data_IF_899682062735
#
_entry.id   IF_899682062735
#
_cell.length_a   1.000
_cell.length_b   1.000
_cell.length_c   1.000
_cell.angle_alpha   90.00
_cell.angle_beta   90.00
_cell.angle_gamma   90.00
#
_symmetry.space_group_name_H-M   'P 1'
#
loop_
_entity.id
_entity.type
_entity.pdbx_description
1 polymer ?
#
# COMPACT_ATOMS: atom_id res chain seq x y z
N UNK A 1 -8.42 4.18 -39.29
CA UNK A 1 -9.27 4.07 -37.36
C UNK A 1 -8.29 4.02 -36.87
N UNK A 2 -7.01 5.00 -35.81
CA UNK A 2 -5.80 4.64 -35.33
C UNK A 2 -6.10 3.85 -33.85
N UNK A 3 -5.92 2.38 -34.21
CA UNK A 3 -6.32 1.40 -32.74
C UNK A 3 -5.50 1.69 -31.63
N UNK A 4 -6.40 2.40 -30.90
CA UNK A 4 -5.90 2.68 -29.57
C UNK A 4 -5.38 1.81 -28.72
N UNK A 5 -4.40 1.45 -27.91
CA UNK A 5 -4.06 0.86 -27.00
C UNK A 5 -4.62 1.17 -25.96
N UNK A 6 -5.58 0.00 -25.62
CA UNK A 6 -6.29 -0.05 -24.02
C UNK A 6 -5.74 -1.26 -23.42
N UNK A 7 -5.40 -0.53 -21.75
CA UNK A 7 -5.09 -1.38 -20.39
C UNK A 7 -6.41 -1.93 -20.06
N UNK A 8 -6.66 -3.19 -19.79
CA UNK A 8 -7.80 -3.29 -18.97
C UNK A 8 -7.35 -3.35 -17.06
N UNK A 9 -8.17 -3.62 -16.35
CA UNK A 9 -7.88 -3.82 -15.08
C UNK A 9 -9.50 -4.87 -14.57
N UNK A 10 -9.42 -6.13 -14.41
CA UNK A 10 -10.75 -6.80 -14.77
C UNK A 10 -10.82 -7.19 -13.16
N UNK A 11 -12.04 -6.77 -12.11
CA UNK A 11 -12.95 -7.03 -10.94
C UNK A 11 -13.36 -8.64 -11.63
N UNK A 12 -12.98 -9.73 -11.31
CA UNK A 12 -13.77 -10.88 -11.58
C UNK A 12 -15.39 -11.19 -10.44
N UNK A 13 -14.52 -9.97 -9.34
CA UNK A 13 -16.08 -10.24 -8.04
C UNK A 13 -17.39 -9.68 -8.38
N UNK A 14 -17.27 -8.36 -8.99
CA UNK A 14 -18.22 -7.46 -9.37
C UNK A 14 -18.45 -7.64 -11.41
N UNK A 15 -17.63 -8.40 -11.90
CA UNK A 15 -17.55 -8.33 -13.24
C UNK A 15 -17.39 -6.93 -13.92
N UNK A 16 -17.10 -6.02 -13.23
CA UNK A 16 -16.69 -5.09 -14.05
C UNK A 16 -15.12 -4.58 -14.44
N UNK A 17 -15.18 -3.90 -15.23
CA UNK A 17 -13.57 -3.41 -15.69
C UNK A 17 -13.57 -2.01 -15.33
N UNK A 18 -12.10 -1.70 -15.19
CA UNK A 18 -11.54 0.19 -15.20
C UNK A 18 -10.81 -0.41 -16.60
N UNK A 19 -10.58 0.71 -17.68
CA UNK A 19 -10.09 0.49 -18.68
C UNK A 19 -9.21 2.46 -18.85
N UNK A 20 -7.98 2.08 -19.06
CA UNK A 20 -6.82 3.39 -19.40
C UNK A 20 -7.06 3.17 -20.77
N UNK A 21 -6.73 4.42 -21.48
CA UNK A 21 -5.41 4.59 -23.01
C UNK A 21 -4.17 4.95 -22.72
N UNK A 22 -3.23 3.78 -23.46
CA UNK A 22 -1.85 4.14 -22.95
C UNK A 22 -1.08 4.29 -24.54
N UNK A 23 -0.18 5.01 -23.77
CA UNK A 23 0.69 5.28 -25.47
C UNK A 23 1.53 4.06 -25.84
N UNK A 24 2.34 3.31 -24.62
CA UNK A 24 3.73 2.30 -24.70
C UNK A 24 3.54 1.74 -23.69
N UNK A 25 4.13 0.65 -23.70
CA UNK A 25 4.71 0.02 -22.64
C UNK A 25 5.98 0.74 -22.09
N UNK A 26 6.64 1.02 -21.14
CA UNK A 26 7.82 1.85 -20.61
C UNK A 26 8.83 0.07 -20.12
N UNK A 27 8.22 -0.22 -19.54
CA UNK A 27 8.70 -1.36 -18.58
C UNK A 27 7.90 -2.74 -18.91
N UNK A 28 8.28 -4.02 -18.83
CA UNK A 28 7.74 -5.53 -18.42
C UNK A 28 8.20 -6.23 -18.05
N UNK A 29 8.44 -7.20 -16.95
CA UNK A 29 8.95 -8.40 -16.40
C UNK A 29 7.87 -9.08 -15.41
N UNK A 30 8.07 -10.27 -15.57
CA UNK A 30 7.86 -11.45 -14.36
C UNK A 30 8.87 -11.17 -13.41
N UNK A 31 8.40 -10.98 -12.07
CA UNK A 31 9.20 -11.33 -11.39
C UNK A 31 8.87 -12.62 -10.18
N UNK A 32 9.45 -13.10 -8.88
CA UNK A 32 9.20 -13.65 -8.72
C UNK A 32 8.15 -14.17 -8.23
N UNK A 33 7.18 -13.21 -7.53
CA UNK A 33 5.87 -12.78 -6.93
C UNK A 33 5.42 -12.35 -8.11
N UNK A 34 5.06 -11.53 -9.18
CA UNK A 34 3.95 -10.79 -9.58
C UNK A 34 4.62 -10.45 -11.18
N UNK A 35 3.54 -10.36 -11.92
CA UNK A 35 3.76 -9.66 -13.23
C UNK A 35 4.09 -7.91 -12.94
N UNK A 36 4.96 -7.32 -13.45
CA UNK A 36 5.66 -6.05 -13.20
C UNK A 36 5.25 -5.08 -14.62
N UNK A 37 4.66 -4.14 -14.99
CA UNK A 37 4.41 -4.12 -15.96
C UNK A 37 4.60 -2.14 -15.43
N UNK A 38 4.77 -1.32 -16.15
CA UNK A 38 4.63 0.41 -16.47
C UNK A 38 4.35 0.98 -17.50
N UNK A 39 3.05 1.31 -17.84
CA UNK A 39 2.62 2.22 -19.13
C UNK A 39 2.76 3.46 -19.03
N UNK A 40 2.99 3.95 -19.93
CA UNK A 40 2.79 5.37 -20.34
C UNK A 40 1.46 6.15 -20.78
N UNK A 41 0.66 6.47 -20.16
CA UNK A 41 -0.80 7.22 -20.12
C UNK A 41 -0.39 8.74 -20.20
N UNK A 42 -1.70 9.69 -21.33
CA UNK A 42 -1.52 10.86 -21.66
C UNK A 42 -1.88 11.59 -20.38
N UNK A 43 -3.23 11.00 -19.38
CA UNK A 43 -3.73 11.85 -18.43
C UNK A 43 -3.14 11.28 -16.79
N UNK A 44 -2.44 10.08 -16.76
CA UNK A 44 -2.31 9.98 -15.44
C UNK A 44 -0.30 9.93 -15.56
N UNK A 45 0.21 10.14 -16.68
CA UNK A 45 1.92 9.95 -16.25
C UNK A 45 1.87 8.75 -16.61
N UNK A 46 3.15 7.88 -16.00
CA UNK A 46 3.55 6.47 -16.01
C UNK A 46 2.61 6.10 -14.89
N UNK A 47 1.76 4.67 -14.99
CA UNK A 47 1.24 4.20 -14.19
C UNK A 47 2.26 2.74 -14.18
N UNK A 48 2.25 2.26 -12.75
CA UNK A 48 2.83 0.84 -12.64
C UNK A 48 1.29 0.11 -12.11
N UNK A 49 1.32 -1.16 -12.63
CA UNK A 49 0.40 -1.94 -12.57
C UNK A 49 1.13 -3.61 -12.12
N UNK A 50 0.30 -4.33 -11.02
CA UNK A 50 1.07 -5.13 -10.66
C UNK A 50 0.06 -6.50 -10.66
N UNK A 51 0.15 -7.61 -11.58
CA UNK A 51 -0.69 -8.60 -12.18
C UNK A 51 -2.01 -7.97 -12.46
N UNK A 52 -1.45 -7.33 -13.36
CA UNK A 52 -3.13 -6.64 -14.32
C UNK A 52 -3.99 -5.41 -13.54
N UNK A 53 -3.44 -5.16 -12.46
CA UNK A 53 -3.97 -4.06 -11.52
C UNK A 53 -3.41 -3.16 -11.48
N UNK A 54 -4.10 -2.07 -11.67
CA UNK A 54 -3.09 -0.01 -10.86
C UNK A 54 -2.30 0.01 -9.76
N UNK A 55 -1.56 0.15 -9.66
CA UNK A 55 -1.32 0.33 -8.13
C UNK A 55 -0.77 1.77 -8.36
N UNK A 56 -0.66 1.96 -9.18
CA UNK A 56 0.34 3.91 -9.26
C UNK A 56 0.49 4.58 -10.11
N UNK A 57 0.35 5.88 -9.98
CA UNK A 57 0.03 7.02 -11.00
C UNK A 57 1.02 8.00 -10.72
N UNK A 58 1.75 8.79 -11.80
CA UNK A 58 1.93 9.93 -11.53
C UNK A 58 1.76 10.69 -10.98
N UNK A 59 0.01 11.01 -11.49
CA UNK A 59 -0.60 12.65 -11.33
C UNK A 59 -1.49 11.93 -9.51
N UNK A 60 -1.61 10.98 -10.01
CA UNK A 60 -3.26 10.45 -8.81
C UNK A 60 -2.73 10.15 -7.41
N UNK A 61 -1.41 9.69 -7.59
CA UNK A 61 -1.08 8.76 -6.19
C UNK A 61 -1.28 9.80 -4.73
N UNK A 62 -1.14 11.16 -4.92
CA UNK A 62 -1.46 11.83 -3.89
C UNK A 62 -2.82 11.53 -3.12
N UNK A 63 -3.61 11.14 -3.59
CA UNK A 63 -4.97 10.99 -3.11
C UNK A 63 -4.91 9.40 -1.91
N UNK A 64 -4.14 8.47 -2.69
CA UNK A 64 -3.92 7.12 -0.99
C UNK A 64 -3.07 7.61 -0.49
N UNK A 65 -1.84 8.14 -1.01
CA UNK A 65 -0.49 8.80 0.13
C UNK A 65 -1.38 9.30 1.27
N UNK A 66 -2.12 10.75 0.76
CA UNK A 66 -2.22 11.59 1.80
C UNK A 66 -2.90 11.17 2.63
N UNK A 67 -4.18 10.70 2.14
CA UNK A 67 -5.34 9.92 3.49
C UNK A 67 -4.07 8.95 4.24
N UNK A 68 -3.38 8.09 3.50
CA UNK A 68 -2.53 7.09 4.91
C UNK A 68 -1.51 8.05 5.70
N UNK A 69 -1.63 9.27 5.30
CA UNK A 69 -0.77 10.44 6.04
C UNK A 69 -1.45 10.48 7.15
N UNK A 70 -2.45 11.12 6.69
CA UNK A 70 -3.55 12.07 7.67
C UNK A 70 -4.03 10.92 8.92
N UNK A 71 -4.61 9.72 8.35
CA UNK A 71 -4.50 8.36 8.87
C UNK A 71 -3.79 8.36 10.40
N UNK A 72 -2.20 8.63 9.90
CA UNK A 72 -1.36 8.54 10.86
C UNK A 72 -0.88 9.33 11.63
N UNK A 73 -0.76 9.12 13.07
CA UNK A 73 -0.62 9.72 14.17
C UNK A 73 0.46 10.72 14.33
N UNK A 74 0.55 12.37 14.11
CA UNK A 74 1.36 13.32 14.03
C UNK A 74 3.13 13.19 14.66
N UNK A 75 2.91 12.46 16.26
CA UNK A 75 3.28 11.90 17.02
C UNK A 75 4.27 10.48 17.18
N UNK A 76 3.73 9.98 16.08
CA UNK A 76 4.55 8.50 15.55
C UNK A 76 5.95 8.87 14.91
N UNK A 77 7.04 8.26 15.71
CA UNK A 77 8.12 8.59 15.50
C UNK A 77 8.70 7.08 15.25
N UNK A 78 8.69 6.00 15.15
CA UNK A 78 9.04 4.83 14.68
C UNK A 78 7.51 3.71 14.18
N UNK A 79 7.94 4.20 12.64
CA UNK A 79 6.82 3.95 11.76
C UNK A 79 7.31 2.03 10.72
N UNK A 80 6.49 0.96 10.79
CA UNK A 80 6.47 -0.17 10.11
C UNK A 80 5.92 0.21 9.30
N UNK A 81 6.30 -0.24 7.58
CA UNK A 81 5.62 -0.39 6.18
C UNK A 81 5.41 -1.19 5.88
N UNK A 82 4.34 -2.46 6.01
CA UNK A 82 4.51 -3.57 5.10
C UNK A 82 4.08 -3.57 3.97
N UNK A 83 4.55 -4.10 2.89
CA UNK A 83 4.67 -3.32 1.75
C UNK A 83 5.40 -1.65 1.41
N UNK A 84 4.79 -1.52 0.50
CA UNK A 84 5.11 -0.03 0.15
C UNK A 84 6.61 0.41 -0.56
N UNK A 85 6.62 -0.66 -1.46
CA UNK A 85 8.23 -0.57 -2.07
C UNK A 85 8.01 0.53 -3.59
N UNK A 86 7.22 1.68 -3.66
CA UNK A 86 7.08 2.36 -4.22
C UNK A 86 8.02 3.93 -3.36
N UNK A 87 8.01 3.61 -2.14
CA UNK A 87 8.22 4.70 -0.72
C UNK A 87 7.40 5.93 -1.21
N UNK A 88 6.26 5.97 -1.60
CA UNK A 88 5.07 7.31 -1.71
C UNK A 88 4.75 7.41 -0.03
N UNK A 89 4.23 6.85 0.78
CA UNK A 89 4.22 7.13 2.32
C UNK A 89 5.19 7.06 2.82
N UNK A 90 6.28 6.53 2.48
CA UNK A 90 7.28 6.60 3.41
C UNK A 90 8.18 8.07 3.17
N UNK A 91 8.27 8.68 2.05
CA UNK A 91 8.69 9.63 1.27
C UNK A 91 8.04 11.18 2.58
N UNK A 92 6.70 11.30 2.39
CA UNK A 92 5.99 11.86 2.77
C UNK A 92 5.68 11.58 4.48
N UNK A 93 5.74 10.99 5.15
CA UNK A 93 5.95 10.61 6.87
C UNK A 93 7.23 11.52 6.74
N UNK A 94 8.43 11.13 6.29
CA UNK A 94 9.60 11.79 6.40
C UNK A 94 9.94 12.82 6.16
N UNK A 95 9.23 13.55 5.33
CA UNK A 95 8.72 15.00 4.90
C UNK A 95 8.42 15.21 6.14
N UNK A 96 7.20 15.22 6.26
CA UNK A 96 6.22 15.59 7.50
C UNK A 96 7.36 15.22 8.94
N UNK A 97 8.04 15.08 9.17
CA UNK A 97 9.26 14.96 10.51
C UNK A 97 10.14 13.86 10.22
N UNK A 98 11.37 14.50 10.00
CA UNK A 98 12.80 14.09 9.23
C UNK A 98 12.66 13.29 10.36
N UNK A 99 12.78 12.93 12.04
CA UNK A 99 13.13 12.55 13.20
C UNK A 99 12.58 11.51 13.07
N UNK A 100 11.55 10.83 12.36
CA UNK A 100 10.61 9.20 11.78
C UNK A 100 11.76 8.59 11.46
N UNK A 101 11.59 7.36 12.58
CA UNK A 101 12.60 6.50 11.65
C UNK A 101 11.43 5.12 11.18
N UNK A 102 11.89 5.07 9.92
CA UNK A 102 10.75 3.83 8.79
C UNK A 102 11.67 2.69 8.67
N UNK A 103 10.65 1.97 8.63
CA UNK A 103 11.17 0.52 8.29
C UNK A 103 10.25 0.04 7.55
N UNK A 104 10.72 -0.43 5.72
CA UNK A 104 9.84 -0.83 4.83
C UNK A 104 10.39 -2.08 4.92
N UNK A 105 9.34 -2.98 4.65
CA UNK A 105 9.50 -4.71 4.52
C UNK A 105 8.62 -4.85 3.36
N UNK A 106 9.31 -5.27 1.90
CA UNK A 106 8.68 -5.46 0.75
C UNK A 106 9.21 -6.72 0.66
N UNK A 107 8.44 -7.23 0.30
CA UNK A 107 8.75 -8.75 -0.61
C UNK A 107 9.20 -8.79 -1.97
N UNK A 108 8.60 -7.78 -2.74
CA UNK A 108 9.48 -7.90 -3.94
C UNK A 108 10.40 -6.68 -4.33
N UNK A 109 11.67 -6.61 -4.32
CA UNK A 109 12.83 -6.02 -4.38
C UNK A 109 12.17 -5.38 -5.75
N UNK A 110 12.15 -5.82 -6.79
CA UNK A 110 12.05 -5.58 -8.49
C UNK A 110 10.85 -4.22 -8.58
N UNK A 111 9.82 -4.65 -7.37
CA UNK A 111 9.37 -3.48 -6.87
C UNK A 111 9.67 -2.22 -7.07
N UNK A 112 10.63 -2.21 -5.62
CA UNK A 112 11.54 -0.99 -5.79
C UNK A 112 12.23 -0.70 -6.74
N UNK A 113 12.74 -1.48 -7.31
CA UNK A 113 13.67 -0.81 -8.25
C UNK A 113 13.36 -0.07 -9.47
N UNK A 114 12.06 -0.74 -10.23
CA UNK A 114 11.03 -0.06 -10.93
C UNK A 114 10.64 0.91 -10.46
N UNK A 115 9.94 1.01 -9.32
CA UNK A 115 9.35 2.46 -8.72
C UNK A 115 10.28 3.57 -8.70
N UNK A 116 11.57 3.09 -8.38
CA UNK A 116 12.72 4.26 -8.55
C UNK A 116 13.18 4.75 -9.61
N UNK A 117 12.60 4.13 -10.75
CA UNK A 117 12.91 4.27 -12.33
C UNK A 117 12.26 4.56 -12.66
N UNK A 118 10.81 4.73 -12.82
CA UNK A 118 9.73 5.24 -13.08
C UNK A 118 8.85 6.18 -12.47
N UNK A 119 9.05 6.59 -10.99
CA UNK A 119 8.76 7.21 -10.24
C UNK A 119 9.54 8.02 -9.45
N UNK A 120 10.76 8.18 -9.79
CA UNK A 120 12.04 9.11 -9.02
C UNK A 120 11.26 10.05 -7.51
N UNK A 121 10.42 10.72 -7.74
CA UNK A 121 9.59 11.77 -6.91
C UNK A 121 9.81 11.10 -5.60
N UNK A 122 9.19 9.92 -5.56
CA UNK A 122 9.74 9.62 -3.96
C UNK A 122 11.06 8.99 -3.20
N UNK A 123 11.77 8.83 -4.75
CA UNK A 123 13.03 8.52 -4.20
C UNK A 123 14.14 10.01 -4.01
N UNK A 124 13.83 10.87 -4.10
CA UNK A 124 14.12 12.48 -3.81
C UNK A 124 14.28 12.72 -2.82
N UNK A 125 14.95 12.39 -1.89
CA UNK A 125 15.12 12.45 -0.47
C UNK A 125 16.43 12.70 0.00
N UNK A 126 16.94 14.03 0.92
CA UNK A 126 18.32 14.05 1.51
C UNK A 126 18.89 12.69 2.11
N UNK A 127 20.02 12.81 2.33
CA UNK A 127 20.82 11.42 2.54
C UNK A 127 20.52 11.60 4.44
N UNK A 128 20.26 12.80 5.33
CA UNK A 128 19.50 12.41 6.68
C UNK A 128 18.30 11.97 6.36
N UNK A 129 17.38 12.12 5.47
CA UNK A 129 16.15 11.55 5.80
C UNK A 129 16.29 9.91 4.91
N UNK A 130 17.11 9.80 4.15
CA UNK A 130 17.21 8.31 3.76
C UNK A 130 18.23 7.47 5.27
N UNK A 131 18.64 7.99 5.89
CA UNK A 131 19.61 7.33 6.99
C UNK A 131 18.34 6.68 8.22
N UNK A 132 17.11 7.68 8.27
CA UNK A 132 15.93 7.19 8.79
C UNK A 132 15.15 6.60 7.97
N UNK A 133 15.36 6.04 7.26
CA UNK A 133 14.30 4.66 6.25
C UNK A 133 15.34 3.51 6.02
N UNK A 134 14.64 2.32 6.59
CA UNK A 134 15.37 1.28 6.44
C UNK A 134 14.25 0.32 6.04
N UNK A 135 14.91 -0.43 4.28
CA UNK A 135 14.52 -0.87 3.62
C UNK A 135 14.92 -2.65 4.06
N UNK A 136 14.42 -3.30 4.15
CA UNK A 136 13.92 -4.88 4.33
C UNK A 136 13.38 -5.54 3.09
N UNK A 137 13.93 -6.34 2.68
CA UNK A 137 13.54 -7.18 1.54
C UNK A 137 13.31 -8.37 2.10
N UNK A 138 11.88 -8.55 2.38
CA UNK A 138 11.29 -9.95 2.87
C UNK A 138 9.95 -10.38 3.07
N UNK A 139 9.15 -11.14 3.53
CA UNK A 139 7.53 -11.59 3.65
C UNK A 139 7.87 -10.85 4.97
N UNK A 140 6.96 -10.28 5.23
CA UNK A 140 6.28 -9.51 6.19
C UNK A 140 5.68 -9.99 7.41
N UNK A 141 4.95 -11.36 6.69
CA UNK A 141 4.64 -12.42 8.11
C UNK A 141 5.94 -12.72 8.86
N UNK A 142 7.18 -13.26 8.07
CA UNK A 142 8.25 -13.57 8.63
C UNK A 142 9.34 -13.06 9.09
N UNK A 143 8.48 -11.75 8.92
CA UNK A 143 9.88 -10.08 9.40
C UNK A 143 8.84 -10.11 10.76
N UNK A 144 7.42 -10.37 10.73
CA UNK A 144 6.58 -9.81 12.29
C UNK A 144 7.31 -10.69 13.12
N UNK A 145 7.15 -12.46 12.58
CA UNK A 145 7.51 -13.46 14.13
C UNK A 145 8.59 -12.90 14.30
N UNK A 146 10.13 -12.56 13.68
CA UNK A 146 11.15 -12.49 14.49
C UNK A 146 11.61 -10.82 14.55
N UNK A 147 10.32 -10.34 14.76
CA UNK A 147 10.49 -8.94 15.17
C UNK A 147 10.37 -8.39 16.29
N UNK A 148 11.31 -7.64 17.19
CA UNK A 148 11.37 -7.31 18.88
C UNK A 148 10.77 -6.15 18.73
N UNK A 149 11.34 -5.13 17.90
CA UNK A 149 10.74 -3.17 17.91
C UNK A 149 9.25 -3.50 18.11
N UNK A 150 8.81 -2.19 19.11
CA UNK A 150 7.51 -1.69 18.85
C UNK A 150 7.36 -0.44 17.82
N UNK A 151 6.06 -0.39 17.79
CA UNK A 151 6.03 0.79 16.52
C UNK A 151 4.76 1.43 17.19
N UNK A 152 4.74 2.69 16.88
CA UNK A 152 3.76 3.91 17.50
C UNK A 152 3.07 3.36 16.45
N UNK A 153 3.33 3.46 14.73
CA UNK A 153 2.61 3.02 13.74
C UNK A 153 2.49 1.65 12.96
N UNK A 154 2.00 1.26 12.66
CA UNK A 154 1.95 0.09 11.28
C UNK A 154 1.03 0.38 10.05
N UNK A 155 1.33 0.51 9.11
CA UNK A 155 1.18 0.33 8.19
C UNK A 155 1.09 -0.80 6.69
N UNK A 156 -0.43 -0.95 6.22
CA UNK A 156 -0.43 -2.16 5.30
C UNK A 156 -0.37 -1.63 4.28
N UNK A 157 0.66 -1.77 3.72
CA UNK A 157 0.34 -0.71 2.10
C UNK A 157 0.74 -1.58 1.17
N UNK A 158 0.20 -3.32 1.03
CA UNK A 158 0.06 -4.10 -0.01
C UNK A 158 -1.32 -4.36 -1.33
N UNK A 159 -0.87 -5.29 -2.20
CA UNK A 159 -2.16 -5.47 -3.30
C UNK A 159 -3.43 -6.44 -1.80
N UNK A 160 -4.21 -6.28 -2.93
CA UNK A 160 -5.90 -6.61 -2.88
C UNK A 160 -5.42 -8.30 -2.13
N UNK A 161 -5.86 -9.06 -1.31
CA UNK A 161 -5.91 -10.35 -0.70
C UNK A 161 -5.94 -11.89 -1.78
N UNK A 162 -4.95 -11.20 -2.73
CA UNK A 162 -4.78 -11.93 -4.06
C UNK A 162 -3.42 -12.80 -3.55
N UNK A 163 -3.17 -14.09 -4.11
CA UNK A 163 -1.50 -14.13 -4.39
C UNK A 163 -0.76 -14.15 -2.83
N UNK A 164 0.27 -13.42 -3.12
CA UNK A 164 1.05 -13.47 -1.74
C UNK A 164 0.83 -12.45 -0.95
N UNK A 165 -0.24 -11.67 -1.00
CA UNK A 165 -1.21 -10.75 0.10
C UNK A 165 -2.03 -11.02 0.81
N UNK A 166 -2.48 -12.15 0.03
CA UNK A 166 -3.55 -12.96 1.11
C UNK A 166 -3.26 -12.95 2.17
N UNK A 167 -2.00 -13.80 2.65
CA UNK A 167 -1.47 -13.90 4.25
C UNK A 167 -1.46 -12.32 4.74
N UNK A 168 -1.94 -11.27 4.60
CA UNK A 168 -1.51 -10.17 4.91
C UNK A 168 -3.11 -9.76 5.62
N UNK A 169 -4.03 -9.92 5.32
CA UNK A 169 -5.34 -10.09 5.46
C UNK A 169 -5.73 -11.36 6.80
N UNK A 170 -4.57 -11.90 7.13
CA UNK A 170 -5.34 -13.06 7.69
C UNK A 170 -5.22 -12.37 9.40
N UNK A 171 -6.19 -12.89 10.33
CA UNK A 171 -6.35 -12.79 11.79
C UNK A 171 -4.90 -12.92 12.17
N UNK A 172 -4.16 -14.16 12.18
CA UNK A 172 -2.98 -14.92 12.10
C UNK A 172 -1.80 -13.45 12.04
N UNK A 173 -1.29 -12.68 10.94
CA UNK A 173 -0.76 -11.48 11.12
C UNK A 173 -1.24 -10.70 11.84
N UNK A 174 -3.03 -9.91 12.01
CA UNK A 174 -3.54 -8.73 12.28
C UNK A 174 -2.76 -9.29 13.80
N UNK A 175 -2.98 -10.05 13.92
CA UNK A 175 -2.69 -10.47 15.90
C UNK A 175 -0.85 -10.10 15.87
N UNK A 176 -0.11 -10.65 15.42
CA UNK A 176 1.48 -10.40 14.78
C UNK A 176 1.49 -8.68 15.01
N UNK A 177 0.75 -7.91 14.21
CA UNK A 177 0.69 -5.98 13.59
C UNK A 177 0.50 -5.19 15.30
N UNK A 178 -0.77 -6.29 15.94
CA UNK A 178 -1.61 -5.59 17.22
C UNK A 178 0.19 -5.95 18.66
N UNK A 179 0.47 -6.99 18.33
CA UNK A 179 1.38 -7.25 19.72
C UNK A 179 2.85 -6.51 18.65
N UNK A 180 3.25 -6.02 17.91
CA UNK A 180 4.46 -5.52 17.21
C UNK A 180 3.89 -3.67 17.46
N UNK A 181 3.15 -3.25 17.36
CA UNK A 181 2.43 -1.94 18.00
C UNK A 181 2.41 -1.67 19.86
N UNK A 182 2.88 -0.80 19.78
CA UNK A 182 3.00 -0.22 21.27
C UNK A 182 1.72 0.31 21.72
N UNK A 183 1.56 0.23 23.06
CA UNK A 183 0.33 0.76 23.74
C UNK A 183 -0.32 1.86 23.15
N UNK A 184 -1.66 2.55 22.43
CA UNK A 184 -2.03 3.63 22.27
C UNK A 184 -1.54 3.54 20.84
N UNK A 185 -0.96 2.55 19.98
CA UNK A 185 0.10 2.31 18.55
C UNK A 185 -1.52 2.36 17.72
N UNK A 186 -1.16 2.62 16.84
CA UNK A 186 -2.30 2.45 15.65
C UNK A 186 -1.63 1.45 14.15
N UNK A 187 -2.40 0.71 13.59
CA UNK A 187 -2.67 0.06 12.42
C UNK A 187 -3.31 0.72 11.39
N UNK A 188 -2.85 0.58 10.22
CA UNK A 188 -3.32 1.09 9.21
C UNK A 188 -3.00 0.33 7.60
N UNK A 189 -4.62 -0.09 7.41
CA UNK A 189 -4.64 -0.99 6.22
C UNK A 189 -5.23 -0.71 5.39
N UNK A 190 -4.80 -0.95 3.92
CA UNK A 190 -6.03 -0.52 3.16
C UNK A 190 -6.88 -1.82 2.50
N UNK A 191 -8.42 -1.88 2.51
CA UNK A 191 -8.84 -2.05 2.43
C UNK A 191 -9.84 -2.49 1.74
N UNK A 192 -9.67 -2.17 0.00
CA UNK A 192 -10.30 -2.06 -0.92
C UNK A 192 -11.72 -0.96 -1.19
N UNK A 193 -12.17 -1.32 -2.17
CA UNK A 193 -13.73 -0.69 -2.34
C UNK A 193 -14.43 -0.41 -1.47
N UNK A 194 -15.22 0.51 -0.76
CA UNK A 194 -16.02 0.17 0.06
C UNK A 194 -17.33 -0.04 -0.61
N UNK A 195 -17.22 0.44 -2.09
CA UNK A 195 -18.38 0.28 -3.11
C UNK A 195 -18.88 -1.71 -3.25
N UNK A 196 -17.58 -2.33 -3.80
CA UNK A 196 -17.37 -3.21 -4.12
C UNK A 196 -17.53 -4.19 -3.16
N UNK A 197 -16.26 -4.07 -1.93
CA UNK A 197 -16.05 -4.95 -1.03
C UNK A 197 -15.98 -4.80 0.28
N UNK A 198 -17.18 -4.04 0.60
CA UNK A 198 -17.63 -4.08 1.87
C UNK A 198 -18.04 -4.98 2.63
N UNK A 199 -18.70 -5.82 1.82
CA UNK A 199 -19.20 -6.81 2.54
C UNK A 199 -18.37 -8.40 2.21
N UNK A 200 -17.21 -8.28 1.24
CA UNK A 200 -16.82 -9.82 1.01
C UNK A 200 -15.23 -9.80 1.99
N UNK A 201 -14.84 -8.62 2.03
CA UNK A 201 -13.34 -7.85 2.46
C UNK A 201 -13.78 -6.70 3.50
N UNK A 202 -13.90 -5.80 3.96
CA UNK A 202 -14.06 -4.74 5.15
C UNK A 202 -14.58 -5.28 6.03
N UNK A 203 -16.11 -6.08 6.50
CA UNK A 203 -16.68 -6.51 7.26
C UNK A 203 -15.42 -7.09 7.80
N UNK A 204 -15.55 -8.32 7.33
CA UNK A 204 -14.87 -9.42 8.02
C UNK A 204 -13.74 -9.08 8.21
N UNK A 205 -12.73 -7.99 7.52
CA UNK A 205 -11.49 -7.51 8.00
C UNK A 205 -11.86 -7.01 9.83
N UNK A 206 -12.83 -5.79 9.65
CA UNK A 206 -13.21 -5.12 11.19
C UNK A 206 -13.36 -5.95 12.12
N UNK A 207 -14.00 -7.37 12.01
CA UNK A 207 -14.23 -8.28 12.52
C UNK A 207 -13.07 -9.39 13.42
N UNK A 208 -12.19 -9.13 12.70
CA UNK A 208 -10.61 -9.83 13.23
C UNK A 208 -9.45 -8.60 13.61
N UNK A 209 -9.92 -7.64 13.57
CA UNK A 209 -9.28 -6.46 14.02
C UNK A 209 -9.98 -6.66 15.69
N UNK A 210 -11.51 -6.30 15.60
CA UNK A 210 -11.90 -6.44 16.98
C UNK A 210 -11.48 -7.76 17.41
N UNK A 211 -11.51 -9.12 16.82
CA UNK A 211 -11.39 -10.03 17.71
C UNK A 211 -9.20 -10.64 17.86
N UNK A 212 -8.67 -9.71 17.75
CA UNK A 212 -7.10 -9.88 18.56
C UNK A 212 -7.64 -8.73 19.13
N UNK A 213 -8.47 -7.71 19.67
CA UNK A 213 -8.41 -6.89 20.80
C UNK A 213 -7.74 -5.23 20.31
N UNK A 214 -7.83 -5.33 19.04
CA UNK A 214 -7.56 -4.08 18.58
C UNK A 214 -9.41 -3.04 19.03
N UNK A 215 -9.12 -1.87 19.05
CA UNK A 215 -10.01 -1.17 19.21
C UNK A 215 -10.03 0.54 18.54
N UNK A 216 -11.51 1.01 18.57
CA UNK A 216 -11.63 2.53 17.75
C UNK A 216 -11.36 2.16 16.18
N UNK A 217 -12.11 1.13 15.67
CA UNK A 217 -11.48 0.54 14.70
C UNK A 217 -12.57 1.38 13.43
N UNK A 218 -12.10 2.10 12.47
CA UNK A 218 -12.47 2.83 11.87
C UNK A 218 -12.16 3.05 10.39
N UNK A 219 -12.99 3.14 9.60
CA UNK A 219 -13.48 2.81 8.36
C UNK A 219 -12.80 4.40 7.38
N UNK A 220 -11.76 4.94 6.93
CA UNK A 220 -11.98 5.77 5.97
C UNK A 220 -12.37 5.82 4.29
N UNK A 221 -12.91 6.52 3.92
CA UNK A 221 -12.97 6.27 2.18
C UNK A 221 -12.76 7.19 1.51
N UNK A 222 -11.77 7.37 0.64
CA UNK A 222 -11.23 8.60 -0.44
C UNK A 222 -11.42 8.17 -1.94
N UNK A 223 -11.51 9.23 -1.96
CA UNK A 223 -11.52 9.13 -3.98
C UNK A 223 -9.92 8.73 -4.45
N UNK A 224 -10.35 7.33 -5.34
CA UNK A 224 -8.93 7.27 -5.82
C UNK A 224 -9.37 6.70 -7.77
N UNK A 225 -9.46 7.46 -8.45
CA UNK A 225 -9.46 7.92 -9.52
C UNK A 225 -9.21 6.93 -10.62
N UNK A 226 -8.16 6.20 -10.30
CA UNK A 226 -7.52 4.89 -10.90
C UNK A 226 -7.75 3.47 -10.50
N UNK A 227 -8.35 3.34 -9.18
CA UNK A 227 -8.62 2.72 -8.99
C UNK A 227 -10.79 2.06 -8.88
N UNK A 228 -10.84 0.53 -9.08
CA UNK A 228 -11.96 0.56 -9.32
C UNK A 228 -13.14 0.71 -8.17
N UNK A 229 -14.24 1.91 -9.00
CA UNK A 229 -15.14 2.03 -9.09
C UNK A 229 -14.43 3.77 -8.35
N UNK A 230 -13.67 4.06 -8.47
CA UNK A 230 -13.25 5.27 -8.30
C UNK A 230 -12.86 6.18 -6.32
N UNK A 231 -12.73 4.77 -5.97
CA UNK A 231 -12.84 5.02 -4.46
C UNK A 231 -12.24 3.78 -3.92
N UNK A 232 -11.77 3.98 -3.22
CA UNK A 232 -10.92 3.26 -2.09
C UNK A 232 -11.03 3.63 -0.64
N UNK A 233 -10.31 2.63 0.40
CA UNK A 233 -10.33 2.69 1.79
C UNK A 233 -9.33 2.52 2.65
N UNK A 234 -9.32 2.68 3.64
CA UNK A 234 -8.56 2.41 4.51
C UNK A 234 -9.04 2.01 5.99
N UNK A 235 -8.91 0.98 6.77
CA UNK A 235 -9.27 0.55 7.75
C UNK A 235 -8.03 1.04 8.80
N UNK A 236 -8.27 1.36 10.16
CA UNK A 236 -7.67 2.41 10.92
C UNK A 236 -8.18 1.60 12.54
N UNK A 237 -7.23 1.41 13.35
CA UNK A 237 -7.43 0.74 14.47
C UNK A 237 -6.24 1.05 15.08
N UNK A 238 -6.33 0.72 16.85
CA UNK A 238 -5.71 1.48 17.92
C UNK A 238 -5.38 -0.05 18.52
N UNK A 239 -4.51 -0.02 19.20
CA UNK A 239 -3.90 -1.36 21.04
C UNK A 239 -4.53 -0.61 21.63
N UNK A 240 -4.88 -1.11 22.78
CA UNK A 240 -5.55 -0.91 24.04
C UNK A 240 -4.61 -1.00 24.30
#
# INVERSE_FOLDING_TARGET
>A
MDTKNIYYEHDDTSGTSICVEYEKYLYKCQSKYQNIEVIKTRIYGNVLCLDGCFMLSEKNQDYYHNECIDLTPKKSKNILIIGGGDYGIASLLIRRNKNTKITIVEIDKKVVDVSKEYFPKHFKLSSQQLNNINLIIDDGMIFLKKNLIKYDSIIVDSTDPVGPAKILYSKKFIKLCNSSLKKGGVIIQQSGSPINDMDKLIKPLVKKYDSVGLKSITISSFPMPLYPTGTWSFIKAKRA
#
